data_IF_130146655634
#
_entry.id   IF_130146655634
#
_cell.length_a   1.000
_cell.length_b   1.000
_cell.length_c   1.000
_cell.angle_alpha   90.00
_cell.angle_beta   90.00
_cell.angle_gamma   90.00
#
_symmetry.space_group_name_H-M   'P 1'
#
loop_
_entity.id
_entity.type
_entity.pdbx_description
1 polymer ?
#
# COMPACT_ATOMS: atom_id res chain seq x y z
N UNK A 1 31.09 -11.86 -36.62
CA UNK A 1 29.75 -12.02 -35.63
C UNK A 1 29.10 -13.18 -35.90
N UNK A 2 29.61 -14.68 -34.61
CA UNK A 2 29.04 -15.33 -34.96
C UNK A 2 27.44 -15.61 -34.79
N UNK A 3 26.53 -16.34 -35.50
CA UNK A 3 25.15 -16.41 -35.77
C UNK A 3 24.46 -17.18 -34.56
N UNK A 4 25.33 -17.74 -33.89
CA UNK A 4 24.25 -18.17 -32.28
C UNK A 4 24.60 -16.86 -31.52
N UNK A 5 25.63 -16.00 -31.32
CA UNK A 5 25.32 -14.59 -30.52
C UNK A 5 24.32 -13.34 -30.75
N UNK A 6 23.60 -13.78 -32.26
CA UNK A 6 22.46 -12.72 -32.41
C UNK A 6 21.25 -13.67 -31.94
N UNK A 7 21.07 -14.91 -31.88
CA UNK A 7 19.95 -15.60 -31.68
C UNK A 7 19.85 -15.51 -30.00
N UNK A 8 21.02 -15.24 -29.29
CA UNK A 8 20.97 -15.57 -27.83
C UNK A 8 20.56 -14.09 -27.30
N UNK A 9 20.88 -12.54 -28.51
CA UNK A 9 20.33 -11.84 -28.47
C UNK A 9 19.27 -11.58 -27.96
N UNK A 10 18.63 -11.88 -29.26
CA UNK A 10 16.99 -11.62 -29.90
C UNK A 10 16.36 -12.45 -29.47
N UNK A 11 16.55 -13.77 -28.47
CA UNK A 11 15.16 -14.34 -27.59
C UNK A 11 15.37 -13.35 -26.22
N UNK A 12 16.84 -13.35 -24.99
CA UNK A 12 16.98 -13.03 -24.05
C UNK A 12 16.11 -11.20 -24.15
N UNK A 13 16.41 -10.72 -24.84
CA UNK A 13 15.59 -8.88 -24.99
C UNK A 13 14.37 -9.25 -24.55
N UNK A 14 13.17 -9.70 -25.18
CA UNK A 14 11.54 -10.26 -25.30
C UNK A 14 11.65 -10.68 -23.68
N UNK A 15 11.98 -11.76 -23.32
CA UNK A 15 12.23 -12.56 -22.04
C UNK A 15 12.21 -11.35 -20.89
N UNK A 16 13.24 -10.82 -21.13
CA UNK A 16 13.53 -10.01 -20.12
C UNK A 16 12.38 -8.48 -19.55
N UNK A 17 11.97 -8.11 -20.91
CA UNK A 17 10.84 -7.42 -20.66
C UNK A 17 9.77 -7.85 -20.67
N UNK A 18 9.61 -9.13 -20.34
CA UNK A 18 8.51 -9.50 -19.98
C UNK A 18 8.53 -9.95 -18.39
N UNK A 19 9.28 -9.80 -18.07
CA UNK A 19 9.94 -10.27 -16.61
C UNK A 19 9.57 -9.02 -15.71
N UNK A 20 10.14 -8.32 -16.46
CA UNK A 20 10.22 -6.40 -15.94
C UNK A 20 9.33 -5.68 -15.82
N UNK A 21 8.06 -6.32 -16.41
CA UNK A 21 6.59 -5.35 -16.31
C UNK A 21 5.75 -6.26 -15.68
N UNK A 22 5.91 -7.66 -15.28
CA UNK A 22 5.53 -8.25 -13.91
C UNK A 22 5.85 -7.51 -13.01
N UNK A 23 6.79 -7.36 -12.12
CA UNK A 23 7.10 -6.87 -11.20
C UNK A 23 6.93 -5.55 -11.14
N UNK A 24 6.23 -4.54 -12.02
CA UNK A 24 5.98 -2.99 -11.35
C UNK A 24 4.59 -3.34 -11.00
N UNK A 25 3.45 -4.38 -10.78
CA UNK A 25 2.79 -4.20 -10.12
C UNK A 25 2.53 -4.65 -8.70
N UNK A 26 3.95 -5.11 -8.38
CA UNK A 26 4.17 -5.40 -6.53
C UNK A 26 4.87 -4.28 -6.13
N UNK A 27 5.23 -3.57 -6.74
CA UNK A 27 5.70 -2.51 -5.91
C UNK A 27 4.33 -1.74 -4.96
N UNK A 28 4.16 -1.61 -3.93
CA UNK A 28 2.82 -1.30 -3.45
C UNK A 28 2.25 -0.15 -4.24
N UNK A 29 1.08 -0.27 -4.55
CA UNK A 29 0.38 0.88 -4.98
C UNK A 29 0.03 1.74 -3.59
N UNK A 30 0.03 2.98 -4.05
CA UNK A 30 -0.78 4.29 -2.74
C UNK A 30 -1.84 3.84 -2.08
N UNK A 31 -2.12 3.14 -1.26
CA UNK A 31 -3.26 2.77 -0.18
C UNK A 31 -4.21 4.19 0.45
N UNK A 32 -5.19 4.17 0.14
CA UNK A 32 -6.04 5.34 0.55
C UNK A 32 -5.55 5.30 2.35
N UNK A 33 -5.80 6.16 2.72
CA UNK A 33 -5.33 6.83 3.95
C UNK A 33 -6.24 7.12 4.75
N UNK A 34 -6.74 7.47 5.61
CA UNK A 34 -7.72 7.77 6.92
C UNK A 34 -7.33 8.12 7.97
N UNK A 35 -7.40 9.38 8.59
CA UNK A 35 -7.01 9.51 10.18
C UNK A 35 -8.47 9.17 10.69
N UNK A 36 -7.55 8.29 12.33
CA UNK A 36 -8.73 8.28 13.07
C UNK A 36 -8.50 8.31 14.45
N UNK A 37 -9.14 8.61 15.55
CA UNK A 37 -8.60 8.61 17.19
C UNK A 37 -8.68 7.16 17.73
N UNK A 38 -7.96 6.35 17.54
CA UNK A 38 -7.83 5.26 18.12
C UNK A 38 -7.69 5.16 20.01
N UNK A 39 -9.05 4.70 19.93
CA UNK A 39 -8.81 4.29 21.29
C UNK A 39 -7.71 3.38 22.16
N UNK A 40 -7.06 3.77 23.29
CA UNK A 40 -6.34 2.74 23.64
C UNK A 40 -6.96 2.03 24.93
N UNK A 41 -6.04 1.11 26.04
CA UNK A 41 -6.69 0.23 26.37
C UNK A 41 -6.92 1.08 28.04
N UNK A 42 -6.62 2.31 27.91
CA UNK A 42 -7.10 3.19 29.14
C UNK A 42 -8.12 3.87 29.19
N UNK A 43 -8.67 4.17 27.50
CA UNK A 43 -9.71 4.68 27.34
C UNK A 43 -9.68 6.46 26.89
N UNK A 44 -8.16 6.24 26.73
CA UNK A 44 -7.27 7.46 26.10
C UNK A 44 -7.62 7.53 24.55
N UNK A 45 -7.93 8.75 23.78
CA UNK A 45 -7.51 8.47 22.05
C UNK A 45 -6.48 8.92 22.10
N UNK A 46 -6.04 8.70 20.95
CA UNK A 46 -4.58 9.58 19.93
C UNK A 46 -4.95 8.99 18.69
N UNK A 47 -5.08 10.49 17.84
CA UNK A 47 -4.77 10.00 16.00
C UNK A 47 -3.82 9.32 15.85
N UNK A 48 -4.58 8.47 14.68
CA UNK A 48 -3.47 7.69 13.99
C UNK A 48 -4.19 7.76 12.44
N UNK A 49 -2.92 7.46 12.01
CA UNK A 49 -3.15 7.60 10.04
C UNK A 49 -3.44 6.05 9.80
N UNK A 50 -4.58 5.32 9.21
CA UNK A 50 -5.05 4.15 8.76
C UNK A 50 -4.79 3.97 7.40
N UNK A 51 -4.79 2.84 7.25
CA UNK A 51 -5.40 2.03 5.74
C UNK A 51 -7.23 2.60 5.35
N UNK A 52 -7.95 2.71 4.66
CA UNK A 52 -9.15 2.52 4.54
C UNK A 52 -9.62 1.49 4.68
N UNK A 53 -9.11 0.59 4.51
CA UNK A 53 -9.27 -1.09 4.58
C UNK A 53 -9.37 -1.36 5.49
N UNK A 54 -8.83 -0.58 6.82
CA UNK A 54 -9.01 -0.94 7.82
C UNK A 54 -9.99 -0.16 8.99
N UNK A 55 -10.89 0.44 8.27
CA UNK A 55 -11.59 1.85 8.91
C UNK A 55 -12.34 0.65 9.51
N UNK A 56 -13.38 -0.41 8.66
CA UNK A 56 -14.61 -1.13 9.48
C UNK A 56 -14.06 -1.72 10.83
N UNK A 57 -12.84 -2.35 11.12
CA UNK A 57 -12.06 -3.17 12.07
C UNK A 57 -12.42 -1.90 13.23
N UNK A 58 -11.58 -0.69 12.83
CA UNK A 58 -11.04 0.33 13.89
C UNK A 58 -12.23 0.79 14.46
N UNK A 59 -13.33 1.03 13.44
CA UNK A 59 -14.50 1.48 14.21
C UNK A 59 -15.59 0.61 15.00
N UNK A 60 -15.20 -0.61 14.62
CA UNK A 60 -15.71 -1.87 15.21
C UNK A 60 -15.05 -2.19 16.57
N UNK A 61 -14.30 -1.21 17.21
CA UNK A 61 -13.08 -1.34 17.90
C UNK A 61 -13.40 -0.69 18.88
N UNK A 62 -14.14 0.68 18.47
CA UNK A 62 -14.42 1.62 19.23
C UNK A 62 -13.42 3.11 18.85
N UNK A 63 -12.96 2.68 17.64
CA UNK A 63 -12.35 4.17 17.13
C UNK A 63 -13.16 5.08 16.74
N UNK A 64 -12.90 6.15 16.36
CA UNK A 64 -13.75 7.42 16.43
C UNK A 64 -13.24 8.20 15.12
N UNK A 65 -14.11 9.03 14.58
CA UNK A 65 -13.33 10.09 13.19
C UNK A 65 -12.81 11.32 14.04
N UNK A 66 -11.69 11.82 14.04
CA UNK A 66 -11.21 13.51 14.11
C UNK A 66 -13.01 14.37 13.97
N UNK A 67 -12.91 15.27 14.66
CA UNK A 67 -13.94 16.34 14.70
C UNK A 67 -13.77 17.23 13.88
N UNK A 68 -14.00 18.36 13.45
CA UNK A 68 -14.05 19.43 12.57
C UNK A 68 -12.62 20.15 12.40
N UNK A 69 -11.84 20.36 13.40
CA UNK A 69 -10.68 20.79 13.86
C UNK A 69 -9.73 19.50 13.74
N UNK A 70 -9.78 18.64 13.76
CA UNK A 70 -9.12 17.17 13.57
C UNK A 70 -8.62 16.61 15.14
N UNK A 71 -9.26 17.25 16.39
CA UNK A 71 -9.02 17.29 17.70
C UNK A 71 -9.73 15.02 17.91
N UNK A 72 -9.26 14.89 18.86
CA UNK A 72 -9.96 13.59 18.97
C UNK A 72 -10.19 14.13 20.48
N UNK A 73 -11.39 13.20 21.08
CA UNK A 73 -12.09 12.89 22.54
C UNK A 73 -11.28 13.10 23.83
#
# INVERSE_FOLDING_TARGET
MSKARRILASALIPAMVLVAVSTATVVGQPQDKVDVCHVTGNGSYHLINISKNALPAHMGHGDVLPDEYGDCP
#
